data_IF_815843137720
#
_entry.id   IF_815843137720
#
_cell.length_a   1.000
_cell.length_b   1.000
_cell.length_c   1.000
_cell.angle_alpha   90.00
_cell.angle_beta   90.00
_cell.angle_gamma   90.00
#
_symmetry.space_group_name_H-M   'P 1'
#
loop_
_entity.id
_entity.type
_entity.pdbx_description
1 polymer ?
#
# COMPACT_ATOMS: atom_id res chain seq x y z
N UNK A 1 -4.69 1.55 -26.46
CA UNK A 1 -3.27 2.01 -26.37
C UNK A 1 -2.65 0.20 -26.43
N UNK A 2 -3.02 -0.63 -25.22
CA UNK A 2 -2.08 -1.91 -25.61
C UNK A 2 -2.94 -2.57 -26.75
N UNK A 3 -4.45 -2.62 -27.10
CA UNK A 3 -4.80 -3.51 -28.29
C UNK A 3 -4.24 -2.69 -29.63
N UNK A 4 -3.93 -1.21 -29.62
CA UNK A 4 -3.44 -0.88 -30.65
C UNK A 4 -2.22 -1.16 -31.21
N UNK A 5 -1.14 -0.74 -30.07
CA UNK A 5 0.14 -0.90 -29.99
C UNK A 5 0.99 -2.01 -29.81
N UNK A 6 -0.13 -3.39 -29.17
CA UNK A 6 0.24 -4.54 -29.27
C UNK A 6 1.32 -4.92 -28.24
N UNK A 7 0.82 -3.90 -26.79
CA UNK A 7 1.96 -3.99 -26.02
C UNK A 7 1.79 -5.29 -25.39
N UNK A 8 3.24 -5.91 -25.23
CA UNK A 8 3.81 -7.35 -24.26
C UNK A 8 3.88 -7.23 -23.11
N UNK A 9 4.22 -6.24 -22.34
CA UNK A 9 4.43 -6.00 -20.83
C UNK A 9 3.54 -4.44 -20.08
N UNK A 10 2.85 -4.62 -19.44
CA UNK A 10 1.93 -3.50 -18.60
C UNK A 10 2.19 -3.42 -17.31
N UNK A 11 2.92 -2.35 -16.57
CA UNK A 11 3.49 -2.00 -15.45
C UNK A 11 3.01 -0.59 -14.84
N UNK A 12 2.13 -0.86 -14.06
CA UNK A 12 1.62 0.01 -13.44
C UNK A 12 1.43 0.09 -11.61
N UNK A 13 1.09 1.13 -11.18
CA UNK A 13 0.53 1.21 -10.32
C UNK A 13 -0.95 0.89 -9.58
N UNK A 14 -0.04 0.00 -8.55
CA UNK A 14 -2.09 -0.31 -8.05
C UNK A 14 -3.45 0.71 -7.90
N UNK A 15 -2.90 1.66 -7.37
CA UNK A 15 -4.04 2.81 -7.51
C UNK A 15 -4.54 2.92 -9.27
N UNK A 16 -3.54 2.74 -9.96
CA UNK A 16 -4.12 2.62 -11.62
C UNK A 16 -5.61 1.57 -11.87
N UNK A 17 -4.84 0.55 -11.28
CA UNK A 17 -5.31 -0.84 -11.35
C UNK A 17 -7.21 -0.61 -10.70
N UNK A 18 -7.22 0.28 -9.05
CA UNK A 18 -8.38 0.22 -8.67
C UNK A 18 -9.10 1.16 -9.37
N UNK A 19 -8.45 2.34 -10.12
CA UNK A 19 -8.98 3.40 -10.88
C UNK A 19 -10.07 2.23 -12.28
N UNK A 20 -9.02 1.20 -12.88
CA UNK A 20 -9.48 0.84 -13.70
C UNK A 20 -10.87 0.02 -13.37
N UNK A 21 -10.70 -0.87 -11.90
CA UNK A 21 -11.78 -1.73 -11.29
C UNK A 21 -13.05 -0.51 -11.37
N UNK A 22 -12.83 0.49 -10.76
CA UNK A 22 -13.94 1.24 -10.35
C UNK A 22 -14.77 1.48 -11.91
N UNK A 23 -13.97 1.98 -12.86
CA UNK A 23 -14.49 2.29 -14.35
C UNK A 23 -15.15 1.10 -15.08
N UNK A 24 -14.99 0.14 -15.20
CA UNK A 24 -15.27 -1.21 -15.11
C UNK A 24 -16.40 -1.53 -14.73
N UNK A 25 -16.54 -1.35 -13.40
CA UNK A 25 -17.65 -1.45 -12.79
C UNK A 25 -19.10 -0.22 -13.28
N UNK A 26 -18.40 0.83 -13.37
CA UNK A 26 -19.55 2.17 -13.60
C UNK A 26 -19.73 1.92 -15.24
N UNK A 27 -19.18 1.27 -15.96
CA UNK A 27 -19.71 1.21 -17.38
C UNK A 27 -18.77 0.02 -18.15
N UNK A 28 -19.68 -1.05 -18.06
CA UNK A 28 -19.36 -2.43 -18.79
C UNK A 28 -18.28 -2.01 -20.04
N UNK A 29 -18.68 -0.80 -20.69
CA UNK A 29 -18.10 -0.88 -22.15
C UNK A 29 -16.29 -0.67 -22.04
N UNK A 30 -15.89 0.04 -20.83
CA UNK A 30 -14.89 0.41 -20.78
C UNK A 30 -14.08 -0.88 -19.93
N UNK A 31 -14.51 -1.84 -19.66
CA UNK A 31 -14.37 -3.09 -19.34
C UNK A 31 -12.94 -3.98 -19.94
N UNK A 32 -12.02 -4.09 -19.44
CA UNK A 32 -10.67 -4.76 -19.93
C UNK A 32 -11.01 -6.13 -20.78
N UNK A 33 -11.70 -7.12 -20.36
CA UNK A 33 -12.38 -7.70 -21.65
C UNK A 33 -13.29 -7.67 -22.96
N UNK A 34 -13.43 -6.12 -22.74
CA UNK A 34 -13.90 -5.62 -24.36
C UNK A 34 -12.70 -5.38 -25.03
N UNK A 35 -11.43 -5.57 -24.67
CA UNK A 35 -10.30 -4.96 -25.38
C UNK A 35 -9.55 -6.63 -25.39
N UNK A 36 -8.99 -6.37 -26.83
CA UNK A 36 -7.83 -7.33 -26.96
C UNK A 36 -6.65 -7.30 -26.49
N UNK A 37 -6.31 -8.20 -25.60
CA UNK A 37 -5.36 -7.73 -24.38
C UNK A 37 -4.40 -8.86 -24.69
N UNK A 38 -4.76 -9.77 -25.50
CA UNK A 38 -3.61 -11.32 -26.46
C UNK A 38 -2.50 -11.25 -26.82
N UNK A 39 -1.93 -9.88 -26.74
CA UNK A 39 -0.37 -9.80 -27.02
C UNK A 39 0.36 -9.27 -25.73
N UNK A 40 -0.47 -9.48 -24.90
CA UNK A 40 0.07 -8.88 -23.18
C UNK A 40 0.52 -10.34 -22.67
N UNK A 41 1.94 -10.43 -21.95
CA UNK A 41 3.07 -11.67 -21.85
C UNK A 41 3.37 -11.23 -20.22
N UNK A 42 3.35 -10.35 -19.85
CA UNK A 42 3.62 -9.81 -18.63
C UNK A 42 2.87 -8.70 -17.66
N UNK A 43 2.39 -8.76 -16.89
CA UNK A 43 1.88 -7.67 -16.11
C UNK A 43 2.86 -7.32 -15.12
N UNK A 44 2.47 -5.85 -14.27
CA UNK A 44 4.07 -5.68 -13.31
C UNK A 44 2.81 -4.52 -12.64
N UNK A 45 3.74 -4.70 -11.17
CA UNK A 45 2.81 -3.58 -9.88
C UNK A 45 4.12 -2.83 -9.13
N UNK A 46 4.03 -1.49 -9.23
CA UNK A 46 4.87 -0.68 -8.68
C UNK A 46 4.74 0.41 -7.92
N UNK A 47 5.15 1.14 -7.18
CA UNK A 47 4.84 2.39 -6.52
C UNK A 47 4.12 2.12 -5.09
N UNK A 48 3.32 1.43 -4.51
CA UNK A 48 2.91 0.77 -3.58
C UNK A 48 2.25 -0.40 -3.36
N UNK A 49 1.92 -0.83 -2.01
CA UNK A 49 1.68 -2.17 -1.94
C UNK A 49 0.69 -2.32 -2.48
N UNK A 50 -0.12 -3.44 -3.59
CA UNK A 50 -0.60 -4.08 -4.15
C UNK A 50 -1.98 -5.02 -3.32
N UNK A 51 -3.09 -5.13 -2.92
CA UNK A 51 -3.82 -5.41 -2.44
C UNK A 51 -4.38 -6.96 -3.41
N UNK A 52 -4.53 -8.40 -2.18
CA UNK A 52 -4.97 -9.02 -2.90
C UNK A 52 -6.35 -9.11 -4.20
N UNK A 53 -7.06 -8.25 -3.42
CA UNK A 53 -8.00 -8.26 -4.65
C UNK A 53 -7.88 -7.81 -5.75
N UNK A 54 -7.36 -6.23 -5.87
CA UNK A 54 -7.00 -5.43 -6.77
C UNK A 54 -5.55 -6.56 -8.04
N UNK A 55 -4.89 -7.12 -7.07
CA UNK A 55 -3.85 -8.16 -7.45
C UNK A 55 -4.69 -9.16 -8.63
N UNK A 56 -5.96 -9.88 -7.92
CA UNK A 56 -6.54 -10.68 -8.64
C UNK A 56 -7.17 -10.54 -9.59
N UNK A 57 -8.19 -9.18 -9.42
CA UNK A 57 -9.15 -8.67 -10.73
C UNK A 57 -8.06 -8.19 -11.98
N UNK A 58 -6.47 -7.92 -11.37
CA UNK A 58 -5.85 -7.40 -12.71
C UNK A 58 -5.29 -8.70 -13.33
N UNK A 59 -4.68 -9.69 -12.78
CA UNK A 59 -4.43 -11.17 -13.37
C UNK A 59 -5.89 -11.25 -13.65
N UNK A 60 -6.84 -11.58 -13.79
CA UNK A 60 -8.23 -12.42 -14.84
C UNK A 60 -8.57 -11.20 -15.50
N UNK A 61 -9.03 -9.82 -15.17
CA UNK A 61 -9.18 -9.41 -16.38
C UNK A 61 -8.23 -8.35 -17.52
N UNK A 62 -7.20 -8.60 -16.75
CA UNK A 62 -5.95 -8.06 -17.80
C UNK A 62 -5.26 -8.76 -18.61
N UNK A 63 -5.05 -9.62 -17.38
CA UNK A 63 -3.60 -10.72 -17.75
C UNK A 63 -4.45 -11.95 -18.06
N UNK A 64 -5.36 -12.04 -18.55
CA UNK A 64 -6.57 -13.31 -19.10
C UNK A 64 -6.05 -14.63 -18.38
N UNK A 65 -6.10 -14.76 -17.12
CA UNK A 65 -5.07 -15.46 -15.72
C UNK A 65 -4.14 -16.29 -16.77
N UNK A 66 -3.19 -15.80 -17.47
CA UNK A 66 -2.32 -16.20 -17.97
C UNK A 66 -0.64 -15.42 -18.14
N UNK A 67 -0.91 -14.05 -17.61
CA UNK A 67 0.36 -13.29 -17.44
C UNK A 67 0.62 -13.67 -15.97
N UNK A 68 2.02 -13.28 -16.10
CA UNK A 68 2.50 -13.44 -14.42
C UNK A 68 2.10 -11.72 -13.89
N UNK A 69 2.23 -11.68 -12.81
CA UNK A 69 2.10 -10.47 -12.52
C UNK A 69 3.75 -10.62 -11.35
N UNK A 70 4.35 -9.15 -11.98
CA UNK A 70 5.62 -8.93 -11.10
C UNK A 70 5.63 -8.09 -10.51
N UNK A 71 5.10 -8.35 -9.06
CA UNK A 71 4.80 -7.04 -8.08
C UNK A 71 6.45 -6.88 -7.69
N UNK A 72 6.66 -5.61 -7.54
CA UNK A 72 8.00 -5.03 -7.94
C UNK A 72 8.04 -4.07 -6.29
N UNK A 73 9.13 -4.29 -5.70
CA UNK A 73 9.95 -3.46 -4.34
C UNK A 73 10.98 -2.83 -4.65
N UNK A 74 10.70 -1.70 -4.86
CA UNK A 74 12.45 -0.49 -4.47
C UNK A 74 11.98 0.71 -4.51
N UNK A 75 12.94 1.67 -3.65
CA UNK A 75 12.77 3.20 -3.83
C UNK A 75 13.94 3.75 -4.94
N UNK A 76 13.62 5.20 -4.84
CA UNK A 76 14.43 6.17 -5.46
C UNK A 76 15.80 5.00 -4.80
N UNK A 77 15.54 5.27 -3.77
CA UNK A 77 16.80 5.35 -3.23
C UNK A 77 17.71 4.27 -3.25
N UNK A 78 17.05 2.82 -3.65
CA UNK A 78 17.76 1.48 -4.33
C UNK A 78 18.43 1.65 -5.32
N UNK A 79 17.90 2.76 -6.41
CA UNK A 79 18.10 3.09 -7.47
C UNK A 79 17.99 1.84 -8.33
N UNK A 80 17.16 0.60 -8.22
CA UNK A 80 16.84 -0.34 -8.89
C UNK A 80 15.87 -1.37 -8.05
N UNK A 81 15.03 -2.47 -8.50
CA UNK A 81 14.48 -3.72 -7.86
C UNK A 81 14.90 -4.39 -6.56
N UNK A 82 14.35 -4.31 -5.96
CA UNK A 82 15.48 -5.18 -4.35
C UNK A 82 14.39 -6.37 -3.92
N UNK A 83 13.35 -6.52 -4.34
CA UNK A 83 12.29 -7.70 -4.13
C UNK A 83 11.44 -7.56 -5.06
N UNK A 84 11.22 -9.06 -5.83
CA UNK A 84 10.51 -9.32 -7.27
C UNK A 84 10.23 -11.13 -7.54
N UNK A 85 9.11 -11.62 -7.91
CA UNK A 85 8.89 -12.47 -8.59
C UNK A 85 9.85 -12.46 -9.88
N UNK A 86 10.64 -14.07 -10.65
CA UNK A 86 10.71 -14.08 -11.32
C UNK A 86 10.29 -14.92 -12.27
N UNK A 87 9.34 -14.18 -13.36
CA UNK A 87 8.38 -14.99 -14.39
C UNK A 87 8.93 -15.96 -14.42
N UNK A 88 7.42 -17.35 -14.26
CA UNK A 88 8.09 -18.60 -14.76
C UNK A 88 9.03 -19.74 -13.57
N UNK A 89 9.85 -18.75 -12.72
CA UNK A 89 10.28 -19.56 -11.42
C UNK A 89 9.99 -19.31 -10.05
N UNK A 90 9.37 -18.32 -10.12
CA UNK A 90 9.21 -18.08 -8.41
C UNK A 90 7.26 -18.27 -8.38
N UNK A 91 7.12 -18.91 -7.84
CA UNK A 91 5.60 -19.02 -7.40
C UNK A 91 4.95 -17.90 -7.09
N UNK A 92 3.79 -17.22 -7.81
CA UNK A 92 2.98 -16.01 -7.15
C UNK A 92 2.17 -16.23 -6.36
N UNK A 93 2.43 -15.35 -5.08
CA UNK A 93 1.57 -15.05 -4.07
C UNK A 93 0.81 -13.84 -3.97
N UNK A 94 -0.58 -13.37 -4.27
CA UNK A 94 -1.29 -11.65 -4.08
C UNK A 94 -0.55 -10.98 -3.20
N UNK A 95 -0.02 -9.70 -3.65
CA UNK A 95 0.09 -8.84 -2.71
C UNK A 95 1.34 -8.89 -2.03
N UNK A 96 2.39 -10.34 -2.51
CA UNK A 96 3.42 -10.14 -2.09
C UNK A 96 4.80 -9.57 -3.02
N UNK A 97 5.76 -9.08 -2.96
CA UNK A 97 6.89 -9.13 -3.70
C UNK A 97 8.16 -9.99 -3.47
N UNK A 98 7.24 -11.07 -3.12
CA UNK A 98 8.06 -12.59 -3.15
C UNK A 98 9.36 -12.84 -2.37
N UNK A 99 10.80 -12.69 -3.01
CA UNK A 99 11.70 -13.05 -2.68
C UNK A 99 12.91 -11.65 -3.35
N UNK A 100 13.55 -11.57 -2.26
CA UNK A 100 14.54 -10.31 -2.95
C UNK A 100 15.79 -10.98 -4.38
N UNK A 101 16.32 -10.11 -4.74
CA UNK A 101 17.02 -10.21 -6.06
C UNK A 101 18.21 -10.93 -5.49
N UNK A 102 19.20 -11.77 -6.34
CA UNK A 102 20.61 -12.24 -6.57
C UNK A 102 21.23 -11.05 -5.62
N UNK A 103 22.15 -10.69 -4.71
CA UNK A 103 23.01 -10.38 -3.93
C UNK A 103 22.18 -9.46 -2.91
N UNK A 104 21.02 -8.97 -3.07
CA UNK A 104 20.22 -8.53 -1.92
C UNK A 104 19.72 -9.21 -0.45
N UNK A 105 20.63 -8.48 0.65
CA UNK A 105 20.28 -8.91 1.44
C UNK A 105 18.92 -8.84 2.61
N UNK A 106 17.87 -8.97 2.01
CA UNK A 106 16.70 -8.14 2.94
C UNK A 106 16.49 -9.05 4.08
N UNK A 107 16.12 -7.95 5.36
CA UNK A 107 15.75 -8.98 6.58
C UNK A 107 14.51 -8.33 7.20
N UNK A 108 13.72 -8.51 8.18
CA UNK A 108 13.07 -8.13 8.78
C UNK A 108 13.57 -8.15 10.75
N UNK A 109 13.51 -6.51 10.82
CA UNK A 109 14.46 -6.56 12.21
C UNK A 109 13.49 -5.87 13.49
N UNK A 110 13.60 -6.19 14.77
CA UNK A 110 13.11 -4.66 15.79
C UNK A 110 13.49 -3.63 15.60
N UNK A 111 13.45 -2.60 16.35
CA UNK A 111 13.83 -1.30 16.14
C UNK A 111 15.08 -1.38 16.97
N UNK A 112 16.20 -2.40 17.29
CA UNK A 112 17.36 -1.98 17.51
C UNK A 112 18.54 -2.54 16.36
N UNK A 113 17.58 -3.53 15.17
CA UNK A 113 17.93 -3.90 14.28
C UNK A 113 18.53 -5.56 14.40
N UNK A 114 17.77 -6.14 15.75
CA UNK A 114 17.87 -7.67 15.36
C UNK A 114 17.14 -8.25 14.89
N UNK A 115 17.11 -9.10 13.77
CA UNK A 115 16.56 -10.38 13.04
C UNK A 115 15.09 -11.02 14.35
N UNK A 116 13.71 -11.18 13.70
CA UNK A 116 12.77 -11.04 13.98
C UNK A 116 12.64 -12.68 13.49
N UNK A 117 11.62 -13.44 14.27
CA UNK A 117 11.08 -14.58 13.61
C UNK A 117 10.04 -14.65 12.50
N UNK A 118 10.45 -15.38 11.05
CA UNK A 118 9.07 -15.21 10.04
C UNK A 118 7.80 -15.13 10.69
N UNK A 119 6.70 -14.52 10.16
CA UNK A 119 5.23 -14.43 10.23
C UNK A 119 5.52 -13.44 11.44
N UNK A 120 6.11 -12.56 11.99
CA UNK A 120 6.31 -11.69 12.75
C UNK A 120 6.50 -10.57 11.80
N UNK A 121 5.30 -8.80 11.83
CA UNK A 121 6.15 -7.77 11.36
C UNK A 121 6.82 -7.11 11.70
N UNK A 122 7.87 -6.31 11.21
CA UNK A 122 9.02 -5.78 11.85
C UNK A 122 9.29 -4.27 10.36
N UNK A 123 10.52 -3.70 11.02
CA UNK A 123 11.29 -2.89 9.87
C UNK A 123 12.04 -3.76 9.11
N UNK A 124 11.66 -3.39 7.88
CA UNK A 124 12.64 -3.53 6.59
C UNK A 124 13.92 -3.15 6.76
N UNK A 125 14.81 -4.08 6.61
CA UNK A 125 16.36 -3.51 6.78
C UNK A 125 17.15 -4.29 5.30
N UNK A 126 18.00 -3.78 4.57
CA UNK A 126 19.29 -4.23 4.12
C UNK A 126 20.80 -4.37 4.42
N UNK A 127 20.89 -5.79 4.49
CA UNK A 127 22.09 -5.94 5.23
C UNK A 127 23.51 -5.59 4.91
N UNK A 128 23.22 -5.60 3.61
CA UNK A 128 24.53 -5.19 2.49
C UNK A 128 24.82 -4.41 1.74
N UNK A 129 25.45 -3.64 1.39
CA UNK A 129 25.75 -2.50 0.06
C UNK A 129 25.65 -3.29 -1.07
N UNK A 130 24.77 -2.39 -2.01
CA UNK A 130 24.21 -3.55 -3.65
C UNK A 130 24.99 -2.02 -4.39
N UNK A 131 25.17 -2.57 -5.69
CA UNK A 131 25.84 -1.74 -6.58
C UNK A 131 25.16 -0.65 -6.49
N UNK A 132 23.90 -0.21 -6.98
CA UNK A 132 22.88 0.93 -7.48
C UNK A 132 22.09 1.71 -5.69
N UNK A 133 23.02 1.13 -4.74
CA UNK A 133 22.77 1.69 -3.67
C UNK A 133 22.69 3.54 -3.81
N UNK A 134 21.82 4.28 -2.88
CA UNK A 134 21.97 5.91 -2.53
C UNK A 134 23.19 6.24 -1.90
N UNK A 135 24.37 7.25 -2.51
CA UNK A 135 25.18 7.27 -1.50
C UNK A 135 25.61 8.34 -0.63
N UNK A 136 24.46 9.37 -0.87
CA UNK A 136 24.72 10.50 -0.22
C UNK A 136 22.76 11.12 -0.65
N UNK A 137 22.69 12.48 0.27
CA UNK A 137 21.72 12.92 -0.44
C UNK A 137 22.31 14.23 -0.79
N UNK A 138 21.64 15.03 -1.61
CA UNK A 138 22.87 16.43 -2.10
C UNK A 138 22.62 17.66 -0.71
N UNK A 139 23.59 17.93 -0.50
CA UNK A 139 23.78 18.84 0.34
C UNK A 139 23.32 18.65 2.05
N UNK A 140 23.40 17.22 2.24
CA UNK A 140 22.76 16.68 3.47
C UNK A 140 23.22 15.37 3.68
N UNK A 141 24.09 15.38 4.09
CA UNK A 141 24.84 13.57 4.02
C UNK A 141 24.66 13.40 5.64
N UNK A 142 24.43 14.61 6.89
CA UNK A 142 23.89 13.69 7.99
C UNK A 142 22.13 13.52 7.99
N UNK A 143 21.28 14.16 6.87
CA UNK A 143 19.74 13.60 7.08
C UNK A 143 20.63 12.15 6.20
N UNK A 144 21.12 11.92 4.89
CA UNK A 144 21.43 10.53 4.68
C UNK A 144 22.10 9.75 5.76
N UNK A 145 22.51 9.67 6.66
CA UNK A 145 23.03 8.84 7.67
C UNK A 145 21.82 8.40 8.15
N UNK A 146 21.52 9.49 8.79
CA UNK A 146 19.86 9.64 10.31
C UNK A 146 18.84 9.04 9.69
N UNK A 147 18.61 8.93 7.99
CA UNK A 147 17.27 8.26 7.25
C UNK A 147 17.87 7.00 7.54
N UNK A 148 18.77 6.86 6.87
CA UNK A 148 18.95 5.64 6.15
C UNK A 148 19.87 4.85 7.32
N UNK A 149 20.79 5.22 8.02
CA UNK A 149 21.57 4.24 8.61
C UNK A 149 21.33 4.64 10.06
N UNK A 150 20.27 4.80 10.71
CA UNK A 150 20.17 4.81 12.35
C UNK A 150 20.95 4.60 13.15
N UNK A 151 21.82 5.06 14.04
CA UNK A 151 22.48 4.77 14.87
C UNK A 151 22.29 3.61 16.23
N UNK A 152 20.74 4.24 16.37
CA UNK A 152 20.18 2.97 17.02
C UNK A 152 20.01 1.44 16.62
N UNK A 153 20.25 1.20 15.25
CA UNK A 153 21.21 0.17 14.66
C UNK A 153 22.53 -0.26 14.43
N UNK A 154 22.78 0.37 14.81
CA UNK A 154 24.36 0.60 14.89
C UNK A 154 24.79 1.07 13.67
N UNK A 155 24.28 1.90 12.71
CA UNK A 155 24.87 2.98 11.76
C UNK A 155 25.42 1.79 10.58
N UNK A 156 25.01 0.73 10.76
CA UNK A 156 24.95 -0.32 9.82
C UNK A 156 24.24 -0.81 8.45
N UNK A 157 22.80 -0.63 8.97
CA UNK A 157 21.81 -1.58 8.38
C UNK A 157 21.10 -0.53 7.72
N UNK A 158 21.13 -0.61 6.41
CA UNK A 158 20.24 0.12 5.16
C UNK A 158 19.02 -0.39 5.87
N UNK A 159 18.27 1.10 6.69
CA UNK A 159 16.45 1.31 6.81
C UNK A 159 15.66 1.50 5.47
N UNK A 160 14.90 0.53 5.05
CA UNK A 160 13.92 0.94 4.28
C UNK A 160 13.04 2.36 4.44
N UNK A 161 12.68 1.86 5.88
CA UNK A 161 12.01 3.38 6.13
C UNK A 161 10.29 2.59 6.08
N UNK A 162 10.39 1.13 5.41
CA UNK A 162 8.97 0.52 5.07
C UNK A 162 8.69 -0.83 6.26
N UNK A 163 7.47 -0.97 6.82
CA UNK A 163 7.43 -2.11 7.54
C UNK A 163 7.17 -2.95 6.84
N UNK A 164 7.40 -4.45 7.11
CA UNK A 164 7.06 -6.09 6.36
C UNK A 164 6.67 -6.99 7.34
N UNK A 165 6.43 -7.84 6.55
CA UNK A 165 6.44 -9.36 7.45
C UNK A 165 7.34 -10.18 6.51
N UNK A 166 8.20 -11.33 6.47
CA UNK A 166 8.28 -12.49 6.03
C UNK A 166 7.56 -13.46 6.62
N UNK A 167 7.30 -14.20 5.29
CA UNK A 167 5.93 -14.89 5.58
C UNK A 167 6.80 -16.37 6.22
N UNK A 168 6.13 -17.24 7.16
CA UNK A 168 6.39 -18.65 7.67
C UNK A 168 6.18 -19.51 7.05
N UNK A 169 5.48 -19.56 5.99
CA UNK A 169 4.76 -20.48 5.56
C UNK A 169 3.32 -21.12 5.72
N UNK A 170 2.93 -22.04 5.38
CA UNK A 170 1.94 -22.61 6.35
C UNK A 170 1.76 -23.18 7.60
N UNK A 171 1.12 -23.35 7.95
CA UNK A 171 1.19 -24.00 9.76
C UNK A 171 2.31 -25.11 9.92
N UNK A 172 2.64 -25.37 9.21
CA UNK A 172 3.90 -26.23 9.22
C UNK A 172 5.16 -26.10 8.93
N UNK A 173 5.23 -24.64 8.13
CA UNK A 173 5.97 -23.78 7.49
C UNK A 173 6.79 -24.55 6.06
N UNK A 174 5.60 -25.09 5.63
CA UNK A 174 6.02 -25.83 4.63
C UNK A 174 5.42 -24.87 3.02
N UNK A 175 4.86 -23.99 2.87
CA UNK A 175 3.72 -23.23 2.14
C UNK A 175 5.22 -22.74 1.38
N UNK A 176 4.21 -22.05 -0.19
CA UNK A 176 4.95 -21.96 -1.57
C UNK A 176 5.64 -20.63 -1.14
N UNK A 177 4.74 -19.84 -0.21
CA UNK A 177 5.02 -18.48 0.29
C UNK A 177 6.28 -18.53 1.58
N UNK A 178 7.15 -19.54 1.73
CA UNK A 178 7.84 -19.35 2.74
C UNK A 178 9.17 -18.85 2.47
N UNK A 179 9.73 -17.63 3.30
CA UNK A 179 10.63 -16.51 2.98
C UNK A 179 9.73 -15.21 2.27
N UNK A 180 8.90 -15.54 1.63
CA UNK A 180 8.64 -14.60 0.78
C UNK A 180 8.13 -13.31 1.76
N UNK A 181 8.51 -12.49 1.25
CA UNK A 181 7.97 -10.83 1.73
C UNK A 181 6.76 -9.76 1.10
N UNK A 182 6.16 -9.63 2.06
CA UNK A 182 5.12 -8.40 2.29
C UNK A 182 5.30 -7.33 2.55
N UNK A 183 5.30 -6.11 2.09
CA UNK A 183 5.32 -4.78 2.23
C UNK A 183 4.08 -4.51 3.36
N UNK A 184 3.99 -3.92 4.59
CA UNK A 184 2.95 -4.00 5.48
C UNK A 184 2.84 -2.08 5.24
N UNK A 185 3.90 -1.41 4.42
CA UNK A 185 3.18 -0.14 4.44
C UNK A 185 4.58 0.97 5.48
N UNK A 186 4.36 2.22 5.13
CA UNK A 186 5.79 3.23 5.50
C UNK A 186 5.66 2.69 7.00
N UNK A 187 6.78 2.84 7.92
CA UNK A 187 7.07 2.74 9.23
C UNK A 187 6.64 4.07 9.84
N UNK A 188 5.84 5.28 9.23
CA UNK A 188 5.74 6.56 10.09
C UNK A 188 4.10 6.19 9.94
N UNK A 189 3.75 5.26 8.39
CA UNK A 189 2.19 5.05 8.78
C UNK A 189 1.84 3.76 9.56
N UNK A 190 2.36 3.09 10.41
CA UNK A 190 2.03 2.60 11.54
C UNK A 190 1.20 3.14 12.43
N UNK A 191 0.14 2.33 13.16
CA UNK A 191 -0.54 3.50 13.79
C UNK A 191 -0.03 2.62 15.94
N UNK A 192 -0.36 3.33 16.38
CA UNK A 192 -0.09 2.95 17.75
C UNK A 192 -1.32 2.72 18.22
N UNK A 193 -2.55 2.04 18.67
CA UNK A 193 -3.58 2.24 19.73
C UNK A 193 -3.57 1.25 20.67
N UNK A 194 -3.72 1.86 21.87
CA UNK A 194 -3.43 1.16 23.05
C UNK A 194 -2.62 0.33 22.84
N UNK A 195 -1.43 0.78 22.84
CA UNK A 195 -0.08 0.20 22.51
C UNK A 195 0.24 -1.24 21.61
N UNK A 196 -0.67 -1.20 20.57
CA UNK A 196 -0.98 -1.79 19.98
C UNK A 196 -0.57 -1.72 18.15
N UNK A 197 0.45 -1.94 17.44
CA UNK A 197 0.88 -1.30 16.40
C UNK A 197 0.37 -2.19 15.02
N UNK A 198 -0.49 -1.19 14.58
CA UNK A 198 -1.57 -1.53 13.20
C UNK A 198 -0.63 -0.66 11.72
N UNK A 199 -0.65 -1.64 11.03
CA UNK A 199 -0.51 -0.91 9.82
C UNK A 199 -1.77 -0.40 9.16
N UNK A 200 -1.61 0.63 8.29
CA UNK A 200 -2.76 0.87 7.92
C UNK A 200 -3.05 0.48 6.56
N UNK A 201 -2.27 -0.14 5.87
CA UNK A 201 -2.62 -0.85 4.80
C UNK A 201 -3.45 -2.11 4.85
N UNK A 202 -2.98 -2.64 6.24
CA UNK A 202 -4.18 -3.84 6.68
C UNK A 202 -5.33 -3.54 6.39
N UNK A 203 -5.67 -2.24 7.73
CA UNK A 203 -6.90 -1.65 7.64
C UNK A 203 -7.54 -1.14 6.00
N UNK A 204 -7.08 -0.76 5.48
CA UNK A 204 -6.97 0.08 3.68
C UNK A 204 -7.63 -1.07 3.16
N UNK A 205 -6.51 -2.39 3.21
CA UNK A 205 -7.18 -3.31 2.55
C UNK A 205 -8.42 -4.36 2.94
N UNK A 206 -8.64 -4.05 4.21
CA UNK A 206 -10.00 -4.52 4.41
C UNK A 206 -10.85 -3.99 4.71
N UNK A 207 -11.03 -2.71 4.69
CA UNK A 207 -11.85 -1.56 4.00
C UNK A 207 -12.24 -2.03 2.61
N UNK A 208 -11.52 -2.40 1.75
CA UNK A 208 -11.47 -2.21 0.08
C UNK A 208 -11.83 -4.09 0.11
N UNK A 209 -11.86 -4.92 0.87
CA UNK A 209 -12.39 -6.24 0.59
C UNK A 209 -14.03 -6.18 0.92
N UNK A 210 -14.75 -4.86 1.65
CA UNK A 210 -15.95 -4.82 1.25
C UNK A 210 -16.43 -4.00 0.03
N UNK A 211 -16.06 -5.29 -0.71
CA UNK A 211 -16.17 -5.04 -2.53
C UNK A 211 -17.74 -4.47 -2.92
N UNK A 212 -18.97 -4.70 -2.26
CA UNK A 212 -19.29 -3.71 -2.80
C UNK A 212 -20.34 -2.50 -2.33
N UNK A 213 -19.10 -2.04 -1.08
CA UNK A 213 -19.22 -0.41 -1.22
C UNK A 213 -18.13 0.28 -1.67
N UNK A 214 -16.78 -0.18 -1.01
CA UNK A 214 -15.47 0.20 -1.32
C UNK A 214 -14.84 0.57 -2.50
N UNK A 215 -14.64 1.80 -3.08
CA UNK A 215 -13.53 1.25 -4.69
C UNK A 215 -12.42 2.03 -4.14
N UNK A 216 -12.14 2.96 -3.12
CA UNK A 216 -10.40 2.86 -2.37
C UNK A 216 -11.01 3.56 -0.98
N UNK A 217 -9.50 3.32 -0.13
CA UNK A 217 -9.32 3.66 1.15
C UNK A 217 -8.27 4.38 1.01
N UNK A 218 -8.05 5.40 2.09
CA UNK A 218 -6.46 5.80 3.10
C UNK A 218 -6.91 5.58 4.15
N UNK A 219 -6.01 5.10 4.83
CA UNK A 219 -5.84 5.12 6.32
C UNK A 219 -4.89 6.13 7.45
N UNK A 220 -5.31 7.06 7.88
CA UNK A 220 -4.02 7.75 9.23
C UNK A 220 -4.66 7.35 10.16
N UNK A 221 -3.41 8.15 11.17
CA UNK A 221 -3.59 8.03 12.62
C UNK A 221 -3.71 9.58 12.94
N UNK A 222 -4.73 9.40 13.97
CA UNK A 222 -4.81 11.14 14.45
C UNK A 222 -4.45 10.50 16.28
N UNK A 223 -4.18 12.01 17.17
CA UNK A 223 -3.66 11.76 18.14
C UNK A 223 -5.71 11.22 18.82
N UNK A 224 -5.40 10.85 20.04
CA UNK A 224 -6.86 10.22 21.29
C UNK A 224 -6.06 10.03 22.52
N UNK A 225 -7.25 10.71 23.32
CA UNK A 225 -6.71 10.77 24.22
C UNK A 225 -6.45 9.50 24.85
N UNK A 226 -7.92 8.82 24.31
CA UNK A 226 -7.60 7.32 25.15
C UNK A 226 -7.15 6.28 24.97
N UNK A 227 -6.68 6.54 23.45
CA UNK A 227 -6.14 5.28 22.71
C UNK A 227 -4.53 5.48 22.14
N UNK A 228 -3.90 6.82 22.66
CA UNK A 228 -2.72 7.37 22.41
C UNK A 228 -3.43 8.01 20.60
N UNK A 229 -3.69 7.13 19.73
CA UNK A 229 -3.95 7.04 18.52
C UNK A 229 -5.43 6.42 18.06
N UNK A 230 -5.62 7.20 17.20
CA UNK A 230 -7.45 6.36 16.56
C UNK A 230 -7.02 6.29 15.29
N UNK A 231 -7.82 5.30 14.55
CA UNK A 231 -7.84 4.99 13.05
C UNK A 231 -8.89 6.04 12.52
N UNK A 232 -8.41 6.91 11.60
CA UNK A 232 -8.98 7.31 10.94
C UNK A 232 -9.13 7.26 9.58
N UNK A 233 -9.95 6.98 8.76
CA UNK A 233 -10.46 6.07 7.75
C UNK A 233 -10.82 7.43 6.59
N UNK A 234 -9.96 7.37 5.33
CA UNK A 234 -10.80 7.55 4.09
C UNK A 234 -11.29 6.70 2.96
N UNK A 235 -12.48 6.67 3.03
CA UNK A 235 -13.20 6.34 1.40
C UNK A 235 -13.90 6.83 0.56
N UNK A 236 -13.58 6.36 -0.51
CA UNK A 236 -13.99 6.56 -1.99
C UNK A 236 -15.15 5.34 -1.78
N UNK A 237 -16.13 5.48 -2.16
CA UNK A 237 -17.57 4.63 -2.35
C UNK A 237 -17.42 4.57 -4.23
N UNK A 238 -17.99 3.38 -4.13
CA UNK A 238 -18.12 2.59 -5.71
C UNK A 238 -19.86 3.80 -6.39
N UNK A 239 -19.93 4.32 -5.34
CA UNK A 239 -21.25 5.31 -6.00
C UNK A 239 -21.02 6.65 -5.51
N UNK A 240 -22.12 7.58 -5.69
CA UNK A 240 -21.81 8.67 -5.57
C UNK A 240 -21.09 8.68 -4.14
N UNK A 241 -20.70 10.16 -3.55
CA UNK A 241 -20.81 10.57 -2.30
C UNK A 241 -22.41 10.63 -1.58
N UNK A 242 -22.16 9.52 -0.03
CA UNK A 242 -23.69 10.00 0.47
C UNK A 242 -23.91 11.41 1.11
N UNK A 243 -25.14 11.33 1.75
CA UNK A 243 -25.92 12.38 2.62
C UNK A 243 -25.75 12.13 3.79
N UNK A 244 -25.73 12.96 4.62
CA UNK A 244 -24.95 12.69 6.25
C UNK A 244 -25.59 11.63 6.75
N UNK A 245 -26.78 11.10 6.92
CA UNK A 245 -28.13 9.83 7.20
C UNK A 245 -27.05 8.57 6.74
N UNK A 246 -26.86 8.63 5.46
CA UNK A 246 -26.86 7.10 4.56
C UNK A 246 -25.11 7.11 5.08
N UNK A 247 -24.10 8.36 5.31
CA UNK A 247 -22.76 7.99 5.85
C UNK A 247 -22.73 7.24 6.85
N UNK A 248 -23.58 7.47 8.10
CA UNK A 248 -23.42 7.54 8.90
C UNK A 248 -23.71 6.03 9.08
N UNK A 249 -25.03 5.44 8.65
CA UNK A 249 -25.53 3.92 8.22
C UNK A 249 -23.80 3.24 7.82
N UNK A 250 -23.46 3.74 6.45
CA UNK A 250 -22.46 3.11 5.57
C UNK A 250 -20.95 2.98 6.70
N UNK A 251 -20.54 4.34 7.97
CA UNK A 251 -19.89 4.41 8.32
C UNK A 251 -19.59 3.12 9.27
N UNK A 252 -20.51 2.61 9.75
CA UNK A 252 -21.42 1.68 10.69
C UNK A 252 -21.04 0.21 10.11
N UNK A 253 -21.72 0.33 8.87
CA UNK A 253 -21.28 -0.99 8.34
C UNK A 253 -19.64 -1.65 7.73
N UNK A 254 -18.87 -0.53 7.57
CA UNK A 254 -17.22 -0.56 7.32
C UNK A 254 -16.77 -0.54 9.00
N UNK A 255 -17.18 -0.55 10.11
CA UNK A 255 -16.36 -0.29 10.99
C UNK A 255 -16.79 -1.62 11.52
N UNK A 256 -17.61 -2.55 11.29
CA UNK A 256 -18.40 -3.76 11.51
C UNK A 256 -17.60 -4.78 11.37
N UNK A 257 -17.05 -4.18 9.30
CA UNK A 257 -16.62 -4.58 8.45
C UNK A 257 -14.82 -5.08 9.00
N UNK A 258 -14.85 -3.94 9.47
CA UNK A 258 -13.10 -4.11 9.84
C UNK A 258 -12.53 -5.06 11.24
N UNK A 259 -13.53 -4.75 12.08
CA UNK A 259 -13.67 -5.24 13.14
C UNK A 259 -14.43 -6.80 13.07
N UNK A 260 -14.44 -7.20 12.02
CA UNK A 260 -14.54 -8.82 11.78
C UNK A 260 -13.35 -9.25 11.20
N UNK A 261 -12.68 -8.56 9.74
CA UNK A 261 -11.40 -8.71 9.50
C UNK A 261 -10.18 -9.25 10.45
N UNK A 262 -10.36 -7.73 10.66
CA UNK A 262 -8.83 -7.38 12.06
C UNK A 262 -9.14 -7.81 12.91
N UNK A 263 -10.13 -7.63 13.76
CA UNK A 263 -10.31 -7.20 15.18
C UNK A 263 -10.62 -5.91 15.75
N UNK A 264 -11.49 -5.58 17.04
CA UNK A 264 -12.08 -4.65 17.13
C UNK A 264 -10.90 -3.74 17.64
N UNK A 265 -9.67 -3.66 18.11
CA UNK A 265 -8.85 -2.77 17.63
C UNK A 265 -8.44 -1.92 16.82
N UNK A 266 -8.82 -2.45 15.50
CA UNK A 266 -8.34 -1.66 13.92
C UNK A 266 -9.51 -1.10 13.35
N UNK A 267 -10.70 -1.03 14.28
CA UNK A 267 -12.15 -0.07 13.91
C UNK A 267 -11.49 0.95 13.80
N UNK A 268 -12.24 1.60 12.81
CA UNK A 268 -12.37 3.40 12.49
C UNK A 268 -12.75 4.08 13.61
N UNK A 269 -12.38 5.01 14.15
CA UNK A 269 -12.92 5.66 14.99
C UNK A 269 -13.80 7.17 14.33
N UNK A 270 -12.79 6.83 13.10
CA UNK A 270 -13.65 8.18 12.07
C UNK A 270 -13.58 7.76 10.84
N UNK A 271 -14.82 7.90 10.31
CA UNK A 271 -14.36 7.09 8.23
C UNK A 271 -15.26 8.56 7.94
N UNK A 272 -14.23 8.98 6.89
CA UNK A 272 -15.04 10.05 5.82
C UNK A 272 -14.94 10.10 4.73
N UNK A 273 -15.69 10.54 3.92
CA UNK A 273 -16.34 9.85 2.85
C UNK A 273 -15.43 11.24 1.81
N UNK A 274 -15.23 10.70 0.21
CA UNK A 274 -14.56 11.63 -0.38
C UNK A 274 -15.27 10.94 -2.27
N UNK A 275 -15.13 12.03 -2.78
CA UNK A 275 -15.42 12.01 -4.21
C UNK A 275 -13.87 10.92 -4.91
N UNK A 276 -13.03 11.45 -4.13
CA UNK A 276 -11.30 10.53 -4.41
C UNK A 276 -10.79 10.80 -3.70
N UNK A 277 -9.34 10.47 -3.21
CA UNK A 277 -8.47 10.71 -2.88
C UNK A 277 -7.65 11.76 -2.62
N UNK A 278 -6.59 12.76 -1.42
CA UNK A 278 -5.68 13.49 -2.42
C UNK A 278 -4.47 12.69 -2.96
N UNK A 279 -4.21 13.12 -4.28
CA UNK A 279 -3.08 12.42 -5.49
C UNK A 279 -2.27 13.08 -5.83
N UNK A 280 -1.15 13.12 -6.23
CA UNK A 280 -0.39 13.27 -6.61
C UNK A 280 -0.43 13.05 -8.42
N UNK A 281 -0.37 14.11 -9.43
CA UNK A 281 -0.49 13.77 -11.01
C UNK A 281 0.28 12.06 -11.29
N UNK A 282 0.92 11.63 -10.22
CA UNK A 282 1.06 10.52 -10.77
C UNK A 282 0.76 9.25 -10.03
N UNK A 283 -0.81 9.73 -9.31
CA UNK A 283 -1.62 9.08 -8.90
C UNK A 283 -1.03 8.21 -6.92
N UNK A 284 0.17 8.32 -6.69
CA UNK A 284 0.09 8.86 -5.31
C UNK A 284 -0.36 9.23 -4.23
N UNK A 285 -1.25 8.39 -3.12
CA UNK A 285 -1.48 9.27 -2.25
C UNK A 285 -0.74 10.12 -1.55
N UNK A 286 -1.60 11.06 -1.46
CA UNK A 286 -0.84 11.89 0.05
C UNK A 286 -1.17 11.99 1.02
N UNK A 287 -1.20 10.90 1.99
CA UNK A 287 -1.09 10.98 3.17
C UNK A 287 -0.85 11.75 4.36
N UNK A 288 0.11 12.91 3.65
CA UNK A 288 0.33 13.96 4.67
C UNK A 288 -0.46 14.76 4.74
N UNK A 289 -1.28 15.00 3.79
CA UNK A 289 -2.81 15.79 3.80
C UNK A 289 -3.86 15.19 4.50
N UNK A 290 -3.91 14.62 4.29
CA UNK A 290 -4.81 13.08 5.09
C UNK A 290 -4.80 13.22 6.44
N UNK A 291 -3.57 13.32 7.13
CA UNK A 291 -3.21 13.52 8.35
C UNK A 291 -3.44 14.60 8.54
N UNK A 292 -2.98 16.39 8.13
CA UNK A 292 -3.39 17.37 8.38
C UNK A 292 -5.42 17.54 8.53
N UNK A 293 -5.91 16.98 7.65
CA UNK A 293 -7.47 17.19 8.06
C UNK A 293 -7.64 16.03 9.12
N UNK A 294 -7.16 14.88 9.30
CA UNK A 294 -7.54 14.31 10.36
C UNK A 294 -7.57 14.24 11.83
N UNK A 295 -6.69 15.56 12.05
CA UNK A 295 -6.11 16.19 13.16
C UNK A 295 -7.07 17.41 13.30
N UNK A 296 -7.97 17.99 12.15
CA UNK A 296 -8.27 18.98 11.74
C UNK A 296 -7.61 20.31 12.16
N UNK A 297 -6.40 19.77 11.59
CA UNK A 297 -5.08 21.35 11.09
C UNK A 297 -5.26 21.83 9.83
N UNK A 298 -5.33 22.91 9.89
CA UNK A 298 -5.29 23.75 8.06
C UNK A 298 -3.91 23.17 7.18
N UNK A 299 -4.65 22.52 5.87
CA UNK A 299 -3.47 22.07 5.15
C UNK A 299 -2.10 22.99 5.00
N UNK A 300 -0.96 23.26 5.45
CA UNK A 300 -0.24 24.71 5.01
C UNK A 300 0.95 23.46 4.54
N UNK A 301 0.69 22.66 4.21
CA UNK A 301 1.64 21.68 3.07
C UNK A 301 1.61 22.20 1.57
N UNK A 302 2.92 21.67 0.75
CA UNK A 302 3.15 22.09 -0.26
C UNK A 302 1.85 21.25 -1.13
N UNK A 303 0.96 21.49 -2.54
CA UNK A 303 -0.10 21.27 -2.57
C UNK A 303 0.00 20.73 -4.14
N UNK A 304 1.18 22.08 -5.15
CA UNK A 304 1.49 22.28 -6.14
C UNK A 304 1.45 21.02 -7.21
N UNK A 305 1.66 19.87 -6.72
CA UNK A 305 1.43 18.25 -7.16
C UNK A 305 -0.04 17.87 -7.03
N UNK A 306 -0.88 18.36 -6.48
CA UNK A 306 -2.41 17.95 -6.34
C UNK A 306 -3.33 17.80 -7.54
N UNK A 307 -3.14 16.64 -7.58
CA UNK A 307 -4.22 16.74 -9.13
C UNK A 307 -5.63 17.57 -8.90
N UNK A 308 -6.24 17.44 -7.68
CA UNK A 308 -7.77 18.14 -7.64
C UNK A 308 -7.50 18.95 -5.97
N UNK A 309 -7.35 20.21 -5.71
CA UNK A 309 -7.34 20.91 -4.38
C UNK A 309 -8.72 20.61 -3.82
N UNK A 310 -10.03 20.95 -4.81
CA UNK A 310 -11.12 20.80 -4.21
C UNK A 310 -11.88 19.27 -3.28
N UNK A 311 -10.88 18.55 -3.51
CA UNK A 311 -11.25 17.17 -2.49
C UNK A 311 -11.11 17.22 -1.38
N UNK A 312 -9.83 17.92 -0.74
CA UNK A 312 -9.83 18.49 0.30
C UNK A 312 -10.74 18.54 1.79
N UNK A 313 -11.43 19.64 1.36
CA UNK A 313 -12.77 20.37 1.75
C UNK A 313 -13.74 19.14 2.21
N UNK A 314 -14.04 18.35 0.78
CA UNK A 314 -14.96 17.32 0.95
C UNK A 314 -14.68 16.16 2.17
N UNK A 315 -13.03 15.77 2.20
CA UNK A 315 -12.60 15.23 3.22
C UNK A 315 -12.87 15.77 5.08
N UNK A 316 -13.11 17.37 4.87
CA UNK A 316 -13.34 17.68 6.04
C UNK A 316 -14.04 16.81 7.62
N UNK A 317 -15.01 16.58 6.58
CA UNK A 317 -16.21 15.74 7.42
C UNK A 317 -15.54 14.65 7.51
N UNK A 318 -16.38 14.27 9.70
CA UNK A 318 -16.19 13.11 9.97
C UNK A 318 -17.61 12.27 10.20
N UNK A 319 -17.92 11.01 9.96
CA UNK A 319 -19.23 10.61 10.34
C UNK A 319 -18.93 8.88 11.37
#
# INVERSE_FOLDING_TARGET
MIQDHKCTVFYTAPTAIRSLIKAAEADEKVHPDRSDLSSLRILGSVGEPINPEAWMWYHKHVGGERCPIVDTFWQTETGGHMMTPLPGATPLVPGSCTLPLPGIMAAIVDEVGKDIPNGTGGLLVVKRPWPSMIRTIWNDPERFKKAYFPEEMGGKLYLAGDGAVRSAGGPDGSGVDRGYFRITGRIDDVLNVSGHRLGTMEIESALVSCSHLVAEAAVVGRPDDLTGEAVCAFVVLKRARPDAAEARAIAKELRDWVAKEIGPIAKPKDIRFGENLPKTRSGKIMRRLLRSIAKGEAVTQDTSTLENPAILDQLGQAY
#
